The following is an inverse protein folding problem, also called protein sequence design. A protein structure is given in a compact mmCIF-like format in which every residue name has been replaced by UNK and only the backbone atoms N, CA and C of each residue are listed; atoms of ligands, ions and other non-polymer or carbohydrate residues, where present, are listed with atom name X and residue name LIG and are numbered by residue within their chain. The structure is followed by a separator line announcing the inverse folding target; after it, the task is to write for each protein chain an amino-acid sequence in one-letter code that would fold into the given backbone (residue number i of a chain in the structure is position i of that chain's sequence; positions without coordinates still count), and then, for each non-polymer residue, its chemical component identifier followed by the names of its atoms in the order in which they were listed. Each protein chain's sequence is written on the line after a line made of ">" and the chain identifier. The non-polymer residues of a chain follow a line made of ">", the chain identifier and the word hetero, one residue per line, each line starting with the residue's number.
data_IF_342002622393
#
_entry.id   IF_342002622393
#
_cell.length_a   1.000
_cell.length_b   1.000
_cell.length_c   1.000
_cell.angle_alpha   90.00
_cell.angle_beta   90.00
_cell.angle_gamma   90.00
#
_symmetry.space_group_name_H-M   'P 1'
#
loop_
_entity.id
_entity.type
_entity.pdbx_description
1 polymer ?
#
# COMPACT_ATOMS: atom_id res chain seq x y z
N UNK A 1 6.90 4.35 -18.42
CA UNK A 1 5.48 5.21 -17.38
C UNK A 1 5.95 5.10 -16.22
N UNK A 2 5.73 5.78 -15.19
CA UNK A 2 5.58 5.21 -13.37
C UNK A 2 4.03 5.51 -13.06
N UNK A 3 3.79 4.20 -12.88
CA UNK A 3 3.03 3.91 -11.97
C UNK A 3 2.76 3.33 -10.71
N UNK A 4 1.75 4.15 -9.71
CA UNK A 4 1.53 4.17 -8.27
C UNK A 4 0.68 3.60 -7.72
N UNK A 5 1.41 2.39 -6.78
CA UNK A 5 0.66 1.53 -6.63
C UNK A 5 -0.02 1.75 -4.60
N UNK A 6 -1.18 2.08 -4.26
CA UNK A 6 -1.41 2.09 -2.62
C UNK A 6 -2.02 1.62 -2.60
N UNK A 7 -1.43 0.79 -1.25
CA UNK A 7 -2.06 -0.51 0.05
C UNK A 7 -2.50 0.20 0.64
N UNK A 8 -3.48 0.86 1.88
CA UNK A 8 -3.83 1.28 2.80
C UNK A 8 -4.75 0.02 3.71
N UNK A 9 -3.83 -0.68 5.05
CA UNK A 9 -4.29 -1.53 5.84
C UNK A 9 -4.26 -0.88 7.55
N UNK A 10 -5.36 -1.04 8.14
CA UNK A 10 -5.59 -0.98 9.41
C UNK A 10 -4.97 -2.62 10.29
N UNK A 11 -4.32 -2.33 11.17
CA UNK A 11 -3.81 -3.18 12.21
C UNK A 11 -4.87 -3.20 13.43
N UNK A 12 -5.60 -3.83 14.14
CA UNK A 12 -6.32 -3.44 15.14
C UNK A 12 -5.48 -4.34 16.27
N UNK A 13 -5.04 -3.85 17.77
CA UNK A 13 -3.60 -4.97 18.52
C UNK A 13 -4.95 -4.22 19.98
N UNK A 14 -5.34 -5.55 20.47
CA UNK A 14 -5.75 -5.42 21.46
C UNK A 14 -4.56 -5.24 22.44
N UNK A 15 -4.63 -4.69 23.34
CA UNK A 15 -4.41 -4.27 24.93
C UNK A 15 -4.68 -4.45 25.88
N UNK A 16 -6.33 -4.58 26.24
CA UNK A 16 -6.88 -5.01 27.41
C UNK A 16 -8.26 -5.09 27.28
N UNK A 17 -8.99 -5.29 28.23
CA UNK A 17 -10.68 -5.13 27.71
C UNK A 17 -11.84 -4.00 27.41
N UNK A 18 -11.72 -4.25 25.93
CA UNK A 18 -12.31 -2.96 25.48
C UNK A 18 -11.55 -2.04 24.96
N UNK A 19 -9.65 -2.14 24.94
CA UNK A 19 -9.12 -1.08 24.37
C UNK A 19 -8.27 -1.56 23.28
N UNK A 20 -8.14 -0.86 22.17
CA UNK A 20 -7.56 -1.45 20.72
C UNK A 20 -6.72 -0.45 20.85
N UNK A 21 -5.32 -0.46 20.04
CA UNK A 21 -4.76 0.50 19.53
C UNK A 21 -4.98 0.06 17.92
N UNK A 22 -5.41 1.30 17.10
CA UNK A 22 -5.55 0.97 15.56
C UNK A 22 -4.35 1.60 15.23
N UNK A 23 -3.68 1.22 14.37
CA UNK A 23 -2.25 1.66 13.36
C UNK A 23 -3.14 1.33 11.64
N UNK A 24 -2.86 2.43 11.59
CA UNK A 24 -3.21 2.86 9.86
C UNK A 24 -2.11 3.17 9.19
N UNK A 25 -1.97 1.97 8.25
CA UNK A 25 -0.19 1.78 7.05
C UNK A 25 -0.91 2.46 6.02
N UNK A 26 0.08 2.64 5.48
CA UNK A 26 -0.10 2.87 3.74
C UNK A 26 1.31 2.36 3.21
N UNK A 27 1.25 1.29 2.29
CA UNK A 27 2.41 0.98 1.69
C UNK A 27 2.12 1.82 0.19
N UNK A 28 3.13 2.67 -0.32
CA UNK A 28 3.07 3.20 -1.64
C UNK A 28 4.20 2.46 -2.53
N UNK A 29 4.00 2.06 -3.52
CA UNK A 29 5.07 1.08 -4.28
C UNK A 29 5.18 2.18 -5.79
N UNK A 30 6.39 2.26 -6.27
CA UNK A 30 6.95 3.23 -6.90
C UNK A 30 6.96 1.70 -8.78
N UNK A 31 6.05 2.04 -9.38
CA UNK A 31 7.09 0.94 -10.30
C UNK A 31 7.02 1.38 -11.93
N UNK A 32 8.18 1.24 -12.50
CA UNK A 32 8.33 1.52 -13.93
C UNK A 32 7.29 0.68 -14.60
N UNK A 33 6.60 1.31 -15.60
CA UNK A 33 5.45 0.30 -16.52
C UNK A 33 5.80 0.73 -18.62
N UNK A 34 5.38 0.31 -18.91
CA UNK A 34 5.67 0.16 -20.48
C UNK A 34 4.11 0.00 -20.71
N UNK A 35 3.63 0.37 -21.89
CA UNK A 35 2.24 0.44 -22.60
C UNK A 35 2.62 -1.16 -23.68
N UNK A 36 2.13 -1.91 -23.40
CA UNK A 36 2.12 -3.11 -24.24
C UNK A 36 0.74 -3.25 -24.97
N UNK A 37 0.55 -3.51 -26.80
CA UNK A 37 -0.22 -3.89 -27.04
C UNK A 37 -0.43 -5.21 -27.68
N UNK A 38 -1.82 -5.90 -27.07
CA UNK A 38 -1.94 -7.12 -27.00
C UNK A 38 -3.44 -7.48 -27.59
N UNK A 39 -3.36 -7.46 -28.82
CA UNK A 39 -4.37 -7.82 -29.68
C UNK A 39 -5.03 -6.42 -30.38
N UNK A 40 -5.63 -6.31 -29.32
CA UNK A 40 -6.92 -4.91 -29.32
C UNK A 40 -7.03 -4.21 -28.07
N UNK A 41 -6.31 -4.64 -27.02
CA UNK A 41 -5.99 -3.97 -25.33
C UNK A 41 -4.55 -3.25 -25.28
N UNK A 42 -4.99 -1.87 -25.01
CA UNK A 42 -3.65 -1.56 -24.49
C UNK A 42 -3.10 -1.82 -23.33
N UNK A 43 -2.37 -2.63 -22.60
CA UNK A 43 -2.50 -3.15 -21.20
C UNK A 43 -1.28 -1.85 -20.79
N UNK A 44 -1.03 -2.10 -19.34
CA UNK A 44 0.25 -1.91 -18.85
C UNK A 44 0.88 -2.83 -18.12
N UNK A 45 1.62 -3.07 -18.51
CA UNK A 45 2.87 -4.33 -18.51
C UNK A 45 4.18 -3.48 -17.48
N UNK A 46 4.97 -4.48 -16.43
CA UNK A 46 5.72 -3.96 -15.82
C UNK A 46 7.20 -3.86 -16.54
N UNK A 47 7.66 -3.18 -16.77
CA UNK A 47 9.10 -2.68 -17.27
C UNK A 47 10.16 -4.08 -16.71
N UNK A 48 10.74 -4.82 -17.62
CA UNK A 48 11.71 -5.83 -16.59
C UNK A 48 12.00 -5.25 -15.76
N UNK A 49 12.04 -5.98 -14.73
CA UNK A 49 12.56 -5.28 -13.04
C UNK A 49 14.04 -5.43 -12.88
N UNK A 50 14.93 -4.98 -13.96
CA UNK A 50 16.43 -4.79 -13.36
C UNK A 50 16.80 -3.53 -12.34
N UNK A 51 15.45 -2.47 -12.05
CA UNK A 51 15.22 -2.02 -11.26
C UNK A 51 14.84 -2.29 -10.06
N UNK A 52 15.17 -2.13 -8.58
CA UNK A 52 14.72 -2.49 -7.53
C UNK A 52 13.72 -1.30 -7.15
N UNK A 53 11.87 -2.22 -7.19
CA UNK A 53 10.77 -1.62 -7.21
C UNK A 53 11.04 -0.54 -5.68
N UNK A 54 10.84 0.78 -5.72
CA UNK A 54 11.09 1.97 -4.66
C UNK A 54 9.61 1.78 -3.96
N UNK A 55 9.59 0.95 -2.42
CA UNK A 55 8.70 1.29 -1.47
C UNK A 55 9.13 1.90 -0.63
N UNK A 56 7.67 3.10 -0.79
CA UNK A 56 7.72 4.08 0.41
C UNK A 56 6.61 3.21 1.86
N UNK A 57 6.79 2.99 2.92
CA UNK A 57 6.05 2.78 3.87
C UNK A 57 5.61 4.09 4.73
N UNK A 58 5.01 4.37 5.09
CA UNK A 58 3.69 5.69 5.37
C UNK A 58 3.17 5.09 6.72
N UNK A 59 3.30 5.46 7.58
CA UNK A 59 2.48 5.38 9.39
C UNK A 59 1.43 6.24 9.79
N UNK A 60 0.76 6.02 10.48
CA UNK A 60 0.07 6.80 11.23
C UNK A 60 -0.33 6.03 12.41
N UNK A 61 -0.35 6.45 13.86
CA UNK A 61 -0.27 5.87 14.88
C UNK A 61 -1.81 6.84 15.43
N UNK A 62 -2.93 5.81 15.42
CA UNK A 62 -4.49 6.81 16.27
C UNK A 62 -4.61 5.73 17.49
N UNK A 63 -4.37 6.44 18.85
CA UNK A 63 -4.39 5.67 19.68
C UNK A 63 -6.19 5.90 20.23
N UNK A 64 -6.95 5.16 20.15
CA UNK A 64 -8.48 5.35 20.58
C UNK A 64 -8.59 4.44 21.84
N UNK A 65 -8.71 4.91 22.94
CA UNK A 65 -9.59 4.53 24.04
C UNK A 65 -10.77 4.36 24.33
N UNK A 66 -11.53 3.12 23.60
CA UNK A 66 -13.08 3.12 23.89
C UNK A 66 -13.44 2.45 25.24
N UNK A 67 -13.70 3.60 26.37
CA UNK A 67 -14.24 3.46 27.39
C UNK A 67 -15.84 3.27 27.21
N UNK A 68 -16.26 1.99 28.08
CA UNK A 68 -17.50 1.65 27.80
C UNK A 68 -18.62 2.46 28.47
#
# INVERSE_FOLDING_TARGET
>A
MIAVFKISFNLLLPISKGVHLTFSFNIVALVEVSLAYNKRNLELQPTDCLSPCKFLISWVVILYVHSP
#
